data_IF_692723524313
#
_entry.id   IF_692723524313
#
_cell.length_a   1.000
_cell.length_b   1.000
_cell.length_c   1.000
_cell.angle_alpha   90.00
_cell.angle_beta   90.00
_cell.angle_gamma   90.00
#
_symmetry.space_group_name_H-M   'P 1'
#
loop_
_entity.id
_entity.type
_entity.pdbx_description
1 polymer ?
#
# COMPACT_ATOMS: atom_id res chain seq x y z
N UNK A 1 21.93 15.42 9.56
CA UNK A 1 20.81 14.81 10.29
C UNK A 1 20.51 13.17 10.07
N UNK A 2 20.92 12.15 10.78
CA UNK A 2 20.72 10.83 10.11
C UNK A 2 19.22 10.33 10.82
N UNK A 3 18.58 9.99 9.67
CA UNK A 3 17.09 9.95 9.62
C UNK A 3 16.82 8.70 8.55
N UNK A 4 15.51 8.31 9.02
CA UNK A 4 14.33 7.13 8.30
C UNK A 4 12.77 7.50 8.12
N UNK A 5 12.27 7.06 7.53
CA UNK A 5 10.69 7.31 7.15
C UNK A 5 10.57 6.54 8.39
N UNK A 6 9.82 7.14 9.30
CA UNK A 6 9.37 6.32 10.77
C UNK A 6 7.76 5.76 10.49
N UNK A 7 6.99 6.77 9.66
CA UNK A 7 5.43 6.68 9.37
C UNK A 7 4.98 6.82 8.67
N UNK A 8 3.58 6.39 8.15
CA UNK A 8 3.48 6.56 6.62
C UNK A 8 1.90 6.80 7.25
N UNK A 9 0.48 7.84 6.56
CA UNK A 9 -0.49 8.00 6.49
C UNK A 9 -1.16 7.65 5.05
N UNK A 10 -2.07 6.81 5.13
CA UNK A 10 -2.75 6.95 3.79
C UNK A 10 -4.67 6.73 4.19
N UNK A 11 -4.95 8.11 3.76
CA UNK A 11 -6.41 8.53 3.85
C UNK A 11 -7.81 8.06 3.25
N UNK A 12 -8.29 7.54 4.09
CA UNK A 12 -9.57 6.95 3.01
C UNK A 12 -10.80 7.42 3.35
N UNK A 13 -11.67 7.60 2.43
CA UNK A 13 -13.15 8.11 2.76
C UNK A 13 -14.14 6.70 3.45
N UNK A 14 -13.60 5.27 3.22
CA UNK A 14 -14.14 5.16 3.43
C UNK A 14 -13.60 3.61 4.49
N UNK A 15 -13.66 3.43 5.48
CA UNK A 15 -12.80 2.82 6.77
C UNK A 15 -12.45 1.11 6.31
N UNK A 16 -13.95 0.89 6.14
CA UNK A 16 -14.28 -0.60 6.51
C UNK A 16 -13.98 -0.94 5.04
N UNK A 17 -14.11 -0.42 3.85
CA UNK A 17 -13.64 -0.56 2.54
C UNK A 17 -11.81 -0.50 2.59
N UNK A 18 -11.50 0.22 3.05
CA UNK A 18 -10.06 0.81 2.91
C UNK A 18 -9.13 -0.71 3.69
N UNK A 19 -9.79 -1.03 4.91
CA UNK A 19 -9.77 -2.44 6.02
C UNK A 19 -9.52 -3.50 5.11
N UNK A 20 -10.79 -3.39 4.50
CA UNK A 20 -10.89 -5.11 4.01
C UNK A 20 -9.49 -4.60 2.77
N UNK A 21 -9.79 -3.98 1.97
CA UNK A 21 -8.41 -3.55 0.93
C UNK A 21 -7.10 -4.27 1.22
N UNK A 22 -6.55 -3.48 2.33
CA UNK A 22 -5.48 -3.62 3.00
C UNK A 22 -5.24 -4.55 3.46
N UNK A 23 -6.55 -4.80 4.25
CA UNK A 23 -5.81 -6.38 5.34
C UNK A 23 -5.90 -7.69 4.05
N UNK A 24 -6.60 -7.36 2.92
CA UNK A 24 -6.41 -8.77 1.69
C UNK A 24 -5.08 -8.56 1.40
N UNK A 25 -4.75 -7.52 0.74
CA UNK A 25 -3.24 -6.96 0.36
C UNK A 25 -2.09 -7.19 1.03
N UNK A 26 -2.30 -7.05 2.47
CA UNK A 26 -1.06 -7.32 3.07
C UNK A 26 -0.92 -8.37 3.96
N UNK A 27 -2.42 -9.44 3.67
CA UNK A 27 -2.55 -10.48 4.87
C UNK A 27 -2.40 -10.05 6.14
N UNK A 28 -2.99 -8.83 6.77
CA UNK A 28 -3.27 -8.33 7.85
C UNK A 28 -4.44 -8.12 8.40
N UNK A 29 -4.39 -8.96 9.28
CA UNK A 29 -6.28 -8.31 10.06
C UNK A 29 -5.79 -6.45 10.62
N UNK A 30 -6.66 -5.92 10.22
CA UNK A 30 -6.69 -4.19 10.59
C UNK A 30 -8.19 -3.86 11.64
N UNK A 31 -7.55 -3.17 12.41
CA UNK A 31 -8.67 -3.26 13.28
C UNK A 31 -8.82 -1.33 13.24
N UNK A 32 -10.26 -0.95 13.09
CA UNK A 32 -10.47 0.06 12.90
C UNK A 32 -10.24 0.64 14.60
N UNK A 33 -9.90 1.76 15.10
CA UNK A 33 -9.95 2.58 16.14
C UNK A 33 -10.12 3.84 15.90
N UNK A 34 -11.08 4.47 16.60
CA UNK A 34 -11.76 5.74 16.80
C UNK A 34 -10.90 6.64 18.04
N UNK A 35 -10.12 7.67 17.22
CA UNK A 35 -9.96 8.65 18.07
C UNK A 35 -10.41 10.23 18.24
N UNK A 36 -11.91 10.54 18.66
CA UNK A 36 -12.38 11.60 18.52
C UNK A 36 -13.26 11.31 16.96
N UNK A 37 -13.17 12.27 16.55
CA UNK A 37 -13.08 12.32 14.91
C UNK A 37 -12.68 11.57 13.79
N UNK A 38 -11.47 11.41 13.93
CA UNK A 38 -10.53 10.30 13.50
C UNK A 38 -10.67 8.89 13.64
N UNK A 39 -11.22 8.54 12.43
CA UNK A 39 -11.05 7.19 12.31
C UNK A 39 -9.30 6.44 12.05
N UNK A 40 -9.06 5.61 12.72
CA UNK A 40 -7.72 4.73 12.29
C UNK A 40 -7.39 3.39 12.12
N UNK A 41 -6.66 2.69 11.26
CA UNK A 41 -6.48 1.32 11.33
C UNK A 41 -4.89 0.95 10.98
N UNK A 42 -4.30 0.61 12.40
CA UNK A 42 -2.48 0.81 12.21
C UNK A 42 -2.34 -0.59 11.53
N UNK A 43 -1.18 -0.60 10.95
CA UNK A 43 -0.24 -1.75 10.08
C UNK A 43 1.04 -1.55 10.65
N UNK A 44 1.52 -2.99 11.50
CA UNK A 44 2.47 -3.27 11.87
C UNK A 44 3.16 -4.20 10.99
N UNK A 45 2.84 -5.17 10.26
CA UNK A 45 3.55 -5.74 8.94
C UNK A 45 4.81 -6.41 9.98
N UNK A 46 4.44 -7.09 11.17
CA UNK A 46 4.90 -8.43 12.14
C UNK A 46 5.82 -7.34 13.29
N UNK A 47 5.74 -6.00 13.16
CA UNK A 47 6.92 -5.42 13.54
C UNK A 47 5.74 -4.63 15.30
N UNK A 48 7.72 -4.78 16.10
CA UNK A 48 6.30 -4.38 17.73
C UNK A 48 5.79 -2.74 17.85
N UNK A 49 5.92 -2.18 16.77
CA UNK A 49 5.16 -0.94 16.73
C UNK A 49 4.63 -0.91 15.67
N UNK A 50 3.37 0.26 14.83
CA UNK A 50 3.17 0.18 14.04
C UNK A 50 4.19 1.37 12.85
N UNK A 51 4.10 1.17 11.98
CA UNK A 51 4.74 1.56 10.92
C UNK A 51 3.98 2.43 9.84
N UNK A 52 2.61 2.37 10.12
CA UNK A 52 1.66 3.32 9.02
C UNK A 52 0.67 2.62 10.06
N UNK A 53 -0.68 3.66 8.88
CA UNK A 53 -1.58 3.68 9.06
C UNK A 53 -2.69 3.95 8.06
N UNK A 54 -3.80 3.66 8.16
CA UNK A 54 -5.08 4.30 7.42
C UNK A 54 -5.50 4.73 7.78
N UNK A 55 -6.29 6.23 7.27
CA UNK A 55 -7.28 7.24 8.43
C UNK A 55 -8.05 7.57 7.68
N UNK A 56 -8.66 8.09 8.54
CA UNK A 56 -9.96 9.33 7.87
C UNK A 56 -10.52 9.98 8.55
N UNK A 57 -10.32 11.37 8.23
CA UNK A 57 -10.32 12.62 9.40
C UNK A 57 -11.40 13.80 7.69
N UNK A 58 -12.36 14.53 8.76
CA UNK A 58 -13.11 15.63 7.68
C UNK A 58 -11.20 16.68 7.12
N UNK A 59 -11.57 16.71 6.13
CA UNK A 59 -10.15 17.49 5.18
C UNK A 59 -9.04 17.11 4.61
N UNK A 60 -9.32 15.61 4.32
CA UNK A 60 -8.29 14.37 4.13
C UNK A 60 -9.21 13.67 3.24
N UNK A 61 -8.57 13.91 2.20
CA UNK A 61 -8.81 13.53 1.01
C UNK A 61 -8.04 12.19 0.38
N UNK A 62 -8.82 11.20 -0.49
CA UNK A 62 -7.74 10.44 -1.12
C UNK A 62 -7.15 10.97 -2.66
N UNK A 63 -6.36 10.72 -2.49
CA UNK A 63 -5.76 11.00 -4.28
C UNK A 63 -4.76 10.23 -5.10
N UNK A 64 -4.94 10.33 -6.31
CA UNK A 64 -3.81 9.97 -7.14
C UNK A 64 -2.73 10.54 -7.49
N UNK A 65 -2.48 11.74 -6.84
CA UNK A 65 -1.51 12.57 -7.19
C UNK A 65 -0.90 13.58 -6.13
N UNK A 66 -0.13 12.77 -5.83
CA UNK A 66 0.50 13.16 -4.30
C UNK A 66 1.86 12.03 -4.17
N UNK A 67 2.63 12.39 -2.58
CA UNK A 67 3.43 11.32 -2.48
C UNK A 67 3.36 9.81 -2.53
N UNK A 68 4.03 9.13 -3.31
CA UNK A 68 3.33 7.19 -3.14
C UNK A 68 4.29 6.96 -2.77
N UNK A 69 3.85 6.27 -2.26
CA UNK A 69 4.51 5.31 -0.53
C UNK A 69 4.75 3.78 -1.64
N UNK A 70 5.56 3.55 -1.73
CA UNK A 70 6.21 1.79 -2.30
C UNK A 70 6.27 0.73 -1.58
N UNK A 71 5.51 -0.36 -1.31
CA UNK A 71 5.81 -1.14 -0.14
C UNK A 71 6.74 -2.23 -0.98
N UNK A 72 7.64 -3.05 -0.13
CA UNK A 72 8.41 -3.95 -0.97
C UNK A 72 7.71 -5.20 -1.10
N UNK A 73 7.65 -6.27 -2.04
CA UNK A 73 7.21 -7.60 -2.41
C UNK A 73 8.42 -8.80 -2.88
N UNK A 74 7.79 -9.70 -1.90
CA UNK A 74 8.74 -10.48 -2.69
C UNK A 74 8.26 -11.34 -3.73
N UNK A 75 7.28 -11.44 -3.83
CA UNK A 75 6.66 -11.69 -4.76
C UNK A 75 5.19 -10.68 -5.81
N UNK A 76 5.86 -9.91 -6.72
CA UNK A 76 5.23 -9.33 -7.36
C UNK A 76 4.12 -9.89 -8.04
N UNK A 77 3.98 -10.56 -8.67
CA UNK A 77 2.54 -11.79 -9.51
C UNK A 77 1.58 -11.75 -8.49
N UNK A 78 1.76 -12.29 -7.21
CA UNK A 78 1.48 -12.81 -6.03
C UNK A 78 0.54 -11.25 -5.96
N UNK A 79 1.36 -10.16 -5.20
CA UNK A 79 0.77 -9.06 -5.14
C UNK A 79 -0.15 -8.33 -5.66
N UNK A 80 0.13 -8.50 -6.85
CA UNK A 80 -0.52 -7.50 -7.69
C UNK A 80 -2.15 -8.36 -8.11
N UNK A 81 -1.74 -9.93 -7.97
CA UNK A 81 -3.21 -10.65 -7.89
C UNK A 81 -3.88 -10.48 -6.87
N UNK A 82 -3.45 -9.69 -5.68
CA UNK A 82 -3.93 -9.39 -4.28
C UNK A 82 -4.87 -8.28 -4.64
N UNK A 83 -4.15 -7.23 -4.90
CA UNK A 83 -4.56 -6.12 -5.56
C UNK A 83 -5.74 -6.18 -6.68
N UNK A 84 -5.91 -6.45 -7.00
CA UNK A 84 -6.89 -7.21 -8.41
C UNK A 84 -7.95 -7.67 -7.79
N UNK A 85 -7.79 -8.76 -6.72
CA UNK A 85 -9.12 -9.75 -6.02
C UNK A 85 -9.71 -8.39 -4.75
N UNK A 86 -8.93 -7.57 -4.01
CA UNK A 86 -9.24 -6.97 -3.54
C UNK A 86 -10.15 -5.51 -3.74
N UNK A 87 -10.30 -5.69 -5.34
CA UNK A 87 -10.84 -4.25 -6.12
C UNK A 87 -9.92 -3.38 -6.15
N UNK A 88 -8.45 -3.28 -6.02
CA UNK A 88 -7.59 -2.29 -6.66
C UNK A 88 -7.39 -2.25 -7.94
N UNK A 89 -6.81 -0.99 -8.64
CA UNK A 89 -6.85 -1.21 -10.29
C UNK A 89 -5.44 -0.90 -10.46
N UNK A 90 -4.62 -1.88 -11.79
CA UNK A 90 -3.18 -1.82 -11.31
C UNK A 90 -3.21 -0.68 -13.08
N UNK A 91 -2.27 0.75 -12.54
CA UNK A 91 -2.41 1.77 -13.40
C UNK A 91 -0.56 1.47 -14.19
N UNK A 92 0.30 0.67 -13.33
CA UNK A 92 1.40 0.81 -14.19
C UNK A 92 1.83 -0.77 -14.01
N UNK A 93 1.92 -1.66 -15.12
CA UNK A 93 2.72 -3.14 -14.99
C UNK A 93 3.78 -2.67 -14.49
N UNK A 94 4.56 -3.98 -14.06
CA UNK A 94 5.72 -4.30 -13.40
C UNK A 94 6.87 -4.05 -14.39
N UNK A 95 8.00 -3.09 -14.19
CA UNK A 95 8.98 -2.48 -14.92
C UNK A 95 9.83 -2.08 -14.45
N UNK A 96 11.29 -2.75 -15.48
CA UNK A 96 12.18 -2.40 -14.55
C UNK A 96 12.55 -1.51 -14.24
N UNK A 97 13.25 -1.00 -13.14
CA UNK A 97 13.64 0.79 -12.62
C UNK A 97 14.78 1.44 -13.43
N UNK A 98 15.51 0.57 -14.59
CA UNK A 98 16.58 0.74 -15.13
C UNK A 98 16.93 -0.69 -16.06
N UNK A 99 16.93 -0.94 -17.75
CA UNK A 99 18.30 -1.83 -18.21
C UNK A 99 18.53 -2.27 -17.68
N UNK A 100 17.97 -3.58 -17.31
CA UNK A 100 19.12 -4.66 -16.61
C UNK A 100 18.94 -4.83 -15.26
N UNK A 101 18.66 -3.78 -14.85
CA UNK A 101 18.58 -3.86 -13.03
C UNK A 101 18.20 -4.68 -12.53
N UNK A 102 16.92 -5.59 -13.29
CA UNK A 102 16.11 -6.77 -12.12
C UNK A 102 15.36 -6.50 -11.11
N UNK A 103 15.70 -5.23 -10.64
CA UNK A 103 14.64 -4.45 -9.71
C UNK A 103 13.30 -3.56 -10.69
N UNK A 104 12.58 -4.24 -10.24
CA UNK A 104 10.80 -3.86 -10.41
C UNK A 104 9.88 -3.06 -9.66
N UNK A 105 9.23 -2.30 -10.52
CA UNK A 105 8.33 -1.52 -9.75
C UNK A 105 6.73 -1.93 -10.50
N UNK A 106 5.86 -1.58 -9.70
CA UNK A 106 4.36 -0.96 -10.14
C UNK A 106 3.66 -0.51 -9.51
N UNK A 107 3.00 -0.11 -9.98
CA UNK A 107 1.50 1.52 -9.59
C UNK A 107 0.10 0.98 -9.70
N UNK A 108 -0.12 0.79 -8.42
CA UNK A 108 -2.20 0.85 -8.52
C UNK A 108 -2.79 1.73 -7.60
N UNK A 109 -4.08 1.70 -7.79
CA UNK A 109 -4.87 2.74 -7.38
C UNK A 109 -5.53 1.78 -6.04
N UNK A 110 -5.77 2.01 -4.67
CA UNK A 110 -6.13 1.15 -3.79
C UNK A 110 -7.68 1.35 -3.78
N UNK A 111 -8.39 0.41 -3.01
CA UNK A 111 -9.80 1.27 -2.83
C UNK A 111 -10.31 2.16 -2.54
N UNK A 112 -9.99 3.46 -2.33
CA UNK A 112 -9.91 5.05 -1.90
C UNK A 112 -9.34 5.95 -3.01
N UNK A 113 -8.57 5.06 -4.27
CA UNK A 113 -8.30 5.65 -5.29
C UNK A 113 -7.01 6.53 -5.15
N UNK A 114 -5.99 6.09 -3.91
CA UNK A 114 -4.51 6.81 -3.78
C UNK A 114 -3.78 5.74 -4.09
N UNK A 115 -2.77 6.45 -5.37
CA UNK A 115 -1.96 5.84 -5.94
C UNK A 115 -0.69 5.19 -5.07
N UNK A 116 -0.49 3.74 -5.10
CA UNK A 116 -0.07 2.83 -4.41
C UNK A 116 1.22 2.44 -5.44
N UNK A 117 2.62 2.31 -4.65
CA UNK A 117 3.37 1.64 -5.61
C UNK A 117 4.08 0.26 -4.44
N UNK A 118 4.14 -0.45 -5.48
CA UNK A 118 4.91 -2.06 -5.04
C UNK A 118 6.64 -1.99 -5.67
N UNK A 119 7.21 -2.81 -5.12
CA UNK A 119 8.82 -2.83 -5.71
C UNK A 119 8.96 -4.10 -5.08
N UNK A 120 10.21 -5.00 -5.86
CA UNK A 120 10.76 -5.85 -5.31
C UNK A 120 12.43 -5.72 -6.02
N UNK A 121 13.37 -7.03 -5.72
CA UNK A 121 14.32 -7.12 -6.11
C UNK A 121 14.40 -8.34 -6.85
N UNK A 122 15.51 -8.46 -7.85
CA UNK A 122 15.59 -9.73 -8.93
C UNK A 122 14.14 -10.39 -9.07
N UNK A 123 13.07 -9.59 -10.06
CA UNK A 123 12.12 -10.08 -10.10
C UNK A 123 12.51 -11.11 -11.71
N UNK A 124 11.88 -11.94 -11.78
CA UNK A 124 11.83 -12.67 -12.80
C UNK A 124 10.16 -12.76 -13.45
N UNK A 125 9.58 -11.70 -14.32
CA UNK A 125 8.52 -12.68 -14.54
C UNK A 125 8.42 -14.08 -15.33
N UNK A 126 7.03 -14.71 -15.16
CA UNK A 126 6.40 -15.76 -15.20
C UNK A 126 7.55 -16.95 -14.48
N UNK A 127 8.14 -16.22 -13.06
CA UNK A 127 9.31 -17.38 -12.61
C UNK A 127 8.37 -17.38 -11.29
N UNK A 128 7.52 -16.88 -10.32
CA UNK A 128 7.31 -16.18 -9.29
C UNK A 128 5.97 -17.55 -9.31
#
# INVERSE_FOLDING_TARGET
MKTFVAFFEIPAVNMERAVLFYGTVFGEKLEIVEYGEEKMAFISFGNQHPVGCIFSLKGYQPTSNSITISFYTENMDESLALVREAGGKIVTEPCETYEGAKDYFAYFLDSEGNRIGLFTRNFHPGEQ
#
